data_IF_741878877592
#
_entry.id   IF_741878877592
#
_cell.length_a   1.000
_cell.length_b   1.000
_cell.length_c   1.000
_cell.angle_alpha   90.00
_cell.angle_beta   90.00
_cell.angle_gamma   90.00
#
_symmetry.space_group_name_H-M   'P 1'
#
loop_
_entity.id
_entity.type
_entity.pdbx_description
1 polymer ?
#
# COMPACT_ATOMS: atom_id res chain seq x y z
N UNK A 1 -2.55 -1.28 -2.50
CA UNK A 1 -3.67 -2.58 -2.39
C UNK A 1 -2.02 -3.87 -1.86
N UNK A 2 -2.44 -4.36 -1.04
CA UNK A 2 -1.62 -5.31 -0.44
C UNK A 2 -2.66 -7.00 -0.87
N UNK A 3 -1.42 -8.09 -0.85
CA UNK A 3 -2.72 -9.31 -1.13
C UNK A 3 -1.44 -10.55 -0.14
N UNK A 4 -1.84 -11.01 0.80
CA UNK A 4 -1.39 -12.27 1.46
C UNK A 4 -0.04 -11.58 1.85
N UNK A 5 0.73 -10.72 2.29
CA UNK A 5 1.80 -10.07 2.85
C UNK A 5 2.81 -10.36 1.61
N UNK A 6 2.83 -10.45 0.73
CA UNK A 6 3.44 -11.25 -0.93
C UNK A 6 3.52 -11.01 -1.67
N UNK A 7 2.63 -9.70 -2.35
CA UNK A 7 2.62 -9.10 -3.36
C UNK A 7 1.31 -7.64 -3.21
N UNK A 8 2.17 -6.34 -3.26
CA UNK A 8 1.40 -4.68 -3.44
C UNK A 8 1.68 -4.33 -4.94
N UNK A 9 0.48 -3.76 -4.69
CA UNK A 9 0.37 -2.81 -6.12
C UNK A 9 0.40 -0.96 -5.26
N UNK A 10 1.46 -0.47 -5.60
CA UNK A 10 1.33 0.64 -5.30
C UNK A 10 1.03 1.72 -6.68
N UNK A 11 0.38 2.75 -6.42
CA UNK A 11 0.80 3.49 -7.89
C UNK A 11 -0.24 4.88 -7.27
N UNK A 12 -0.32 5.66 -8.65
CA UNK A 12 -1.23 6.83 -8.48
C UNK A 12 -2.51 6.66 -8.42
N UNK A 13 -3.06 5.31 -9.02
CA UNK A 13 -4.11 5.23 -9.11
C UNK A 13 -5.23 4.78 -8.09
N UNK A 14 -5.80 5.91 -7.88
CA UNK A 14 -7.56 5.68 -6.83
C UNK A 14 -8.14 4.77 -7.23
N UNK A 15 -8.91 4.46 -6.55
CA UNK A 15 -10.04 3.19 -7.02
C UNK A 15 -11.58 4.11 -6.85
N UNK A 16 -10.75 4.58 -8.29
CA UNK A 16 -12.35 5.35 -8.98
C UNK A 16 -12.68 5.45 -10.29
N UNK A 17 -13.47 5.24 -11.20
CA UNK A 17 -13.92 5.07 -12.24
C UNK A 17 -13.49 5.95 -13.01
N UNK A 18 -13.01 6.93 -12.85
CA UNK A 18 -12.60 8.07 -13.52
C UNK A 18 -10.62 7.77 -13.71
N UNK A 19 -9.88 7.14 -12.18
CA UNK A 19 -8.26 6.74 -12.34
C UNK A 19 -8.76 5.67 -13.63
N UNK A 20 -9.95 4.93 -13.59
CA UNK A 20 -9.59 3.46 -14.64
C UNK A 20 -9.74 4.24 -15.63
N UNK A 21 -10.32 5.40 -16.33
CA UNK A 21 -10.83 5.03 -17.45
C UNK A 21 -10.36 7.24 -18.23
N UNK A 22 -9.72 7.83 -17.63
CA UNK A 22 -9.68 9.54 -17.67
C UNK A 22 -8.08 9.68 -17.53
N UNK A 23 -7.47 9.12 -16.46
CA UNK A 23 -6.45 9.83 -15.68
C UNK A 23 -4.96 8.78 -16.47
N UNK A 24 -4.04 9.45 -16.46
CA UNK A 24 -2.69 9.15 -16.92
C UNK A 24 -2.17 8.41 -15.12
N UNK A 25 -2.21 7.00 -14.79
CA UNK A 25 -1.78 6.63 -13.85
C UNK A 25 -0.31 5.96 -14.12
N UNK A 26 0.04 5.40 -12.87
CA UNK A 26 1.27 4.86 -12.84
C UNK A 26 1.48 4.29 -11.43
N UNK A 27 1.97 2.78 -11.88
CA UNK A 27 2.15 1.87 -10.27
C UNK A 27 3.32 0.38 -10.80
N UNK A 28 3.66 0.25 -9.58
CA UNK A 28 4.55 -0.95 -9.54
C UNK A 28 3.85 -1.87 -8.87
N UNK A 29 4.29 -3.16 -9.22
CA UNK A 29 4.02 -4.24 -8.60
C UNK A 29 5.21 -4.71 -7.89
N UNK A 30 4.63 -4.92 -6.21
CA UNK A 30 6.23 -5.28 -5.36
C UNK A 30 5.71 -6.48 -4.97
N UNK A 31 6.93 -7.81 -5.19
CA UNK A 31 7.06 -9.04 -4.94
C UNK A 31 7.76 -9.29 -3.71
N UNK A 32 8.64 -8.61 -3.36
CA UNK A 32 9.96 -8.66 -2.23
C UNK A 32 8.85 -8.82 -1.20
N UNK A 33 9.07 -9.88 -0.29
CA UNK A 33 8.43 -10.19 0.99
C UNK A 33 9.09 -9.14 2.31
N UNK A 34 9.65 -8.45 2.20
CA UNK A 34 10.30 -7.66 3.19
C UNK A 34 9.52 -6.42 2.81
N UNK A 35 9.85 -6.00 1.91
CA UNK A 35 9.20 -4.62 1.50
C UNK A 35 7.72 -4.42 1.84
N UNK A 36 7.03 -6.01 1.16
CA UNK A 36 5.42 -5.88 1.09
C UNK A 36 5.07 -5.81 2.30
N UNK A 37 5.99 -6.72 3.64
CA UNK A 37 5.47 -6.99 4.71
C UNK A 37 5.69 -5.45 5.53
N UNK A 38 6.34 -4.49 5.27
CA UNK A 38 6.25 -3.42 6.05
C UNK A 38 5.84 -2.24 5.60
N UNK A 39 4.86 -2.66 4.00
CA UNK A 39 4.01 -1.67 3.79
C UNK A 39 2.67 -2.14 4.26
N UNK A 40 2.40 -3.53 4.55
CA UNK A 40 1.27 -4.19 5.16
C UNK A 40 1.02 -3.83 6.84
N UNK A 41 2.38 -3.50 7.28
CA UNK A 41 2.71 -3.09 9.32
C UNK A 41 2.19 -1.71 8.83
N UNK A 42 2.64 -0.89 7.98
CA UNK A 42 1.98 0.42 8.07
C UNK A 42 0.66 0.45 7.88
N UNK A 43 -0.35 -0.23 7.18
CA UNK A 43 -1.64 -0.21 6.99
C UNK A 43 -2.41 -0.62 8.30
N UNK A 44 -1.71 -1.76 8.72
CA UNK A 44 -2.27 -1.98 9.71
C UNK A 44 -2.18 -0.93 11.43
N UNK A 45 -1.28 -0.09 11.30
CA UNK A 45 -1.25 0.88 12.31
C UNK A 45 -1.99 1.57 11.65
N UNK A 46 -2.00 2.53 10.56
CA UNK A 46 -3.09 3.90 10.25
C UNK A 46 -4.47 3.16 10.35
N UNK A 47 -4.39 1.84 10.95
CA UNK A 47 -6.08 1.03 11.16
C UNK A 47 -6.45 1.13 13.09
N UNK A 48 -5.39 0.87 13.66
CA UNK A 48 -5.23 1.37 14.61
C UNK A 48 -4.17 1.85 15.65
N UNK A 49 -3.81 3.57 15.21
CA UNK A 49 -3.05 4.21 15.76
C UNK A 49 -2.82 4.13 17.57
N UNK A 50 -1.49 3.25 17.79
CA UNK A 50 -1.36 3.54 19.57
C UNK A 50 -0.75 4.67 19.53
N UNK A 51 -1.23 5.34 20.70
CA UNK A 51 -0.55 7.34 20.41
C UNK A 51 0.75 7.39 20.32
N UNK A 52 0.97 7.69 19.66
CA UNK A 52 2.78 7.75 19.15
C UNK A 52 2.87 7.14 17.47
N UNK A 53 3.98 7.75 17.08
CA UNK A 53 4.75 7.66 15.84
C UNK A 53 4.92 5.93 15.06
N UNK A 54 4.61 5.56 14.17
CA UNK A 54 4.95 4.26 13.93
C UNK A 54 6.63 4.24 13.76
N UNK A 55 6.78 3.11 14.46
CA UNK A 55 8.28 3.03 14.37
C UNK A 55 8.48 1.91 13.14
N UNK A 56 9.75 1.90 12.30
CA UNK A 56 10.46 1.46 11.75
C UNK A 56 10.75 -0.37 12.52
N UNK A 57 11.01 -1.20 11.65
CA UNK A 57 10.79 -2.31 12.57
C UNK A 57 12.64 -2.45 12.54
#
# INVERSE_FOLDING_TARGET
MAADRRVALLGSANLTGRALRENVEIGVVLRDRATVGHLVDHLRWLRSPTAGFMRPA
#
